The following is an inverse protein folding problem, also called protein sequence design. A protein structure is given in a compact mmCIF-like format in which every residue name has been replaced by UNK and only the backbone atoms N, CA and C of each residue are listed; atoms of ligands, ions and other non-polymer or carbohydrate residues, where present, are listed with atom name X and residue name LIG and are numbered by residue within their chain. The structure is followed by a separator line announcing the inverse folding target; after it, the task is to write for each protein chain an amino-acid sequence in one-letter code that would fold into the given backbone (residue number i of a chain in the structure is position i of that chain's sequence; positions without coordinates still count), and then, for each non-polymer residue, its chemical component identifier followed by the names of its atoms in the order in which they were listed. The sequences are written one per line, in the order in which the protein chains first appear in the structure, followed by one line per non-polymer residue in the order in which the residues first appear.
data_IF_500159873955
#
_entry.id   IF_500159873955
#
_cell.length_a   1.000
_cell.length_b   1.000
_cell.length_c   1.000
_cell.angle_alpha   90.00
_cell.angle_beta   90.00
_cell.angle_gamma   90.00
#
_symmetry.space_group_name_H-M   'P 1'
#
loop_
_entity.id
_entity.type
_entity.pdbx_description
1 polymer ?
#
# COMPACT_ATOMS: atom_id res chain seq x y z
N UNK A 1 -10.89 8.13 12.89
CA UNK A 1 -10.08 8.54 13.10
C UNK A 1 -9.91 10.09 12.64
N UNK A 2 -9.33 11.02 13.38
CA UNK A 2 -8.72 12.36 13.65
C UNK A 2 -6.74 12.52 13.24
N UNK A 3 -6.78 11.37 12.55
CA UNK A 3 -5.02 12.36 12.00
C UNK A 3 -4.76 12.15 10.33
N UNK A 4 -3.53 13.03 9.97
CA UNK A 4 -3.65 12.62 8.49
C UNK A 4 -1.83 12.21 9.06
N UNK A 5 -1.93 11.30 7.89
CA UNK A 5 -0.71 10.54 7.73
C UNK A 5 -0.18 10.44 6.20
N UNK A 6 1.05 10.72 6.18
CA UNK A 6 1.29 11.68 4.98
C UNK A 6 2.74 10.89 4.31
N UNK A 7 3.51 10.58 5.37
CA UNK A 7 4.95 10.45 5.34
C UNK A 7 4.77 8.56 5.14
N UNK A 8 5.88 8.29 5.01
CA UNK A 8 6.56 6.60 4.95
C UNK A 8 6.49 6.08 6.51
N UNK A 9 5.99 5.14 6.90
CA UNK A 9 5.76 4.45 8.02
C UNK A 9 7.13 3.58 8.89
N UNK A 10 7.81 3.68 8.13
CA UNK A 10 9.14 3.49 8.97
C UNK A 10 9.85 4.22 10.02
N UNK A 11 9.54 5.52 9.26
CA UNK A 11 9.61 6.37 10.63
C UNK A 11 9.18 6.41 11.94
N UNK A 12 7.82 6.09 11.30
CA UNK A 12 6.87 5.67 12.76
C UNK A 12 7.52 4.35 14.09
N UNK A 13 8.05 3.47 13.05
CA UNK A 13 8.61 2.29 13.94
C UNK A 13 10.12 2.08 14.39
N UNK A 14 10.91 2.91 13.62
CA UNK A 14 12.45 2.54 13.87
C UNK A 14 12.51 2.83 14.99
N UNK A 15 12.15 4.23 15.60
CA UNK A 15 12.67 4.63 17.23
C UNK A 15 12.54 3.93 18.14
N UNK A 16 11.47 2.78 18.12
CA UNK A 16 10.87 1.71 19.13
C UNK A 16 12.24 0.80 18.59
N UNK A 17 12.82 0.06 17.36
CA UNK A 17 13.24 -0.55 17.22
C UNK A 17 14.84 -0.21 17.76
N UNK A 18 15.09 0.95 17.34
CA UNK A 18 16.46 1.59 17.82
C UNK A 18 16.35 1.79 19.76
N UNK A 19 15.56 1.56 19.62
CA UNK A 19 14.62 1.53 21.65
C UNK A 19 14.81 0.20 22.29
N UNK A 20 15.59 -0.65 21.13
CA UNK A 20 15.22 -2.76 21.04
C UNK A 20 14.04 -3.17 21.73
N UNK A 21 13.10 -2.45 21.07
CA UNK A 21 11.47 -3.01 20.85
C UNK A 21 11.08 -3.14 19.32
N UNK A 22 10.25 -4.49 19.24
CA UNK A 22 9.58 -4.52 18.44
C UNK A 22 8.35 -3.92 18.21
N UNK A 23 7.97 -3.48 16.95
CA UNK A 23 6.86 -2.30 16.38
C UNK A 23 6.34 -2.85 15.22
N UNK A 24 4.81 -2.49 15.21
CA UNK A 24 4.09 -2.81 13.97
C UNK A 24 3.20 -1.68 13.98
N UNK A 25 3.55 -1.04 12.78
CA UNK A 25 2.36 -0.12 12.26
C UNK A 25 1.58 -0.13 11.23
N UNK A 26 0.37 0.20 11.49
CA UNK A 26 -0.82 -0.04 10.22
C UNK A 26 -1.77 1.44 9.81
N UNK A 27 -1.54 1.77 8.74
CA UNK A 27 -2.73 2.83 8.56
C UNK A 27 -3.29 2.91 7.64
N UNK A 28 -4.71 2.88 7.70
CA UNK A 28 -5.74 3.27 6.37
C UNK A 28 -5.55 4.29 5.71
N UNK A 29 -5.93 4.44 4.20
CA UNK A 29 -6.05 5.35 3.22
C UNK A 29 -7.05 5.51 2.70
N UNK A 30 -7.47 6.48 1.89
CA UNK A 30 -8.11 6.80 1.25
C UNK A 30 -8.48 5.79 -0.19
N UNK A 31 -9.14 5.53 -0.76
CA UNK A 31 -9.53 4.27 -1.68
C UNK A 31 -9.22 4.46 -3.20
N UNK A 32 -8.25 3.56 -3.44
CA UNK A 32 -7.54 2.99 -4.32
C UNK A 32 -7.48 2.04 -4.99
N UNK A 33 -8.31 0.69 -4.38
CA UNK A 33 -7.41 -1.00 -4.53
C UNK A 33 -9.02 -1.48 -4.24
N UNK A 34 -9.23 -2.40 -5.69
CA UNK A 34 -10.00 -3.71 -5.43
C UNK A 34 -9.44 -4.41 -4.20
N UNK A 35 -10.39 -4.95 -3.90
CA UNK A 35 -10.89 -6.19 -3.65
C UNK A 35 -10.43 -6.77 -4.53
N UNK A 36 -9.77 -8.60 -3.91
CA UNK A 36 -9.45 -9.84 -4.95
C UNK A 36 -10.80 -10.16 -5.82
N UNK A 37 -10.55 -9.98 -6.86
CA UNK A 37 -12.20 -10.65 -7.70
C UNK A 37 -12.94 -9.55 -7.13
N UNK A 38 -12.76 -8.39 -6.97
CA UNK A 38 -13.55 -6.87 -6.79
C UNK A 38 -13.57 -5.86 -8.36
N UNK A 39 -14.50 -5.41 -8.36
CA UNK A 39 -13.97 -4.10 -9.43
C UNK A 39 -14.99 -2.81 -9.40
N UNK A 40 -14.45 -2.50 -8.05
CA UNK A 40 -14.88 -1.17 -7.37
C UNK A 40 -13.78 -0.82 -6.27
N UNK A 41 -13.10 -0.11 -6.39
CA UNK A 41 -12.22 0.65 -5.14
C UNK A 41 -12.85 -0.21 -4.09
N UNK A 42 -12.39 -0.25 -2.95
CA UNK A 42 -13.06 -0.54 -1.54
C UNK A 42 -11.86 0.15 -0.13
N UNK A 43 -10.30 -0.66 -0.45
CA UNK A 43 -9.22 -0.17 0.20
C UNK A 43 -8.77 0.88 -0.40
N UNK A 44 -7.99 1.35 0.87
CA UNK A 44 -6.84 2.70 0.82
C UNK A 44 -5.45 1.74 0.01
N UNK A 45 -4.57 2.33 -0.35
CA UNK A 45 -3.06 1.43 -0.60
C UNK A 45 -2.37 0.55 0.73
N UNK A 46 -3.17 1.64 2.13
CA UNK A 46 -2.75 0.93 3.68
C UNK A 46 -1.71 -0.19 3.22
N UNK A 47 -0.51 0.74 4.05
CA UNK A 47 0.40 0.35 4.28
C UNK A 47 0.71 -0.63 5.67
N UNK A 48 1.92 -0.99 5.76
CA UNK A 48 2.24 -1.17 6.53
C UNK A 48 3.94 -1.38 7.17
N UNK A 49 4.11 -0.84 8.25
CA UNK A 49 5.96 -1.18 8.85
C UNK A 49 5.89 -1.44 9.61
N UNK A 50 7.23 -2.94 9.85
CA UNK A 50 7.75 -3.51 10.69
C UNK A 50 8.79 -3.32 10.73
N UNK A 51 9.72 -2.84 12.34
CA UNK A 51 10.64 -3.18 12.77
C UNK A 51 11.22 -3.98 14.13
N UNK A 52 12.21 -4.31 14.11
CA UNK A 52 13.08 -5.30 14.56
C UNK A 52 14.86 -4.94 14.91
N UNK A 53 14.71 -5.01 16.57
CA UNK A 53 16.06 -5.06 17.15
C UNK A 53 17.35 -6.00 16.43
N UNK A 54 18.18 -6.38 16.37
CA UNK A 54 19.29 -6.95 15.77
C UNK A 54 20.35 -6.83 16.49
N UNK A 55 21.15 -8.25 17.28
CA UNK A 55 21.87 -8.15 18.75
C UNK A 55 23.06 -7.43 18.04
N UNK A 56 23.51 -6.86 16.71
CA UNK A 56 24.39 -6.76 16.48
C UNK A 56 24.23 -4.77 16.03
N UNK A 57 23.18 -4.11 16.76
CA UNK A 57 22.42 -2.91 16.68
C UNK A 57 22.05 -2.54 15.83
N UNK A 58 22.07 -3.31 14.72
CA UNK A 58 20.87 -2.94 13.10
C UNK A 58 19.33 -3.00 13.49
N UNK A 59 18.85 -2.47 12.86
CA UNK A 59 17.36 -2.81 12.71
C UNK A 59 16.91 -3.52 11.65
N UNK A 60 16.16 -4.64 11.46
CA UNK A 60 15.37 -5.31 10.31
C UNK A 60 14.07 -4.65 10.37
N UNK A 61 14.05 -3.86 9.46
CA UNK A 61 12.74 -2.91 8.95
C UNK A 61 12.40 -3.41 7.36
N UNK A 62 10.56 -3.73 7.27
CA UNK A 62 10.26 -3.39 6.19
C UNK A 62 8.87 -2.24 6.12
N UNK A 63 8.87 -1.44 5.26
CA UNK A 63 7.72 -0.76 4.83
C UNK A 63 6.83 -0.66 3.56
N UNK A 64 5.36 -1.39 3.04
CA UNK A 64 5.19 -1.59 2.23
C UNK A 64 3.74 -1.36 2.11
N UNK A 65 2.92 -1.04 1.26
CA UNK A 65 1.84 -1.15 0.81
C UNK A 65 1.20 -2.34 0.72
N UNK A 66 0.08 -2.33 0.75
CA UNK A 66 -0.70 -3.44 0.22
C UNK A 66 -1.28 -3.57 -0.73
N UNK A 67 -1.13 -2.37 -2.12
CA UNK A 67 -1.69 -2.24 -3.13
C UNK A 67 -0.18 -2.72 -3.99
N UNK A 68 -0.29 -3.61 -5.24
CA UNK A 68 0.74 -3.63 -6.02
C UNK A 68 1.89 -3.19 -6.34
N UNK A 69 2.00 -1.33 -6.88
CA UNK A 69 2.04 -0.30 -6.84
C UNK A 69 2.13 0.58 -5.85
N UNK A 70 2.63 2.11 -5.22
CA UNK A 70 2.10 3.42 -4.75
C UNK A 70 1.42 4.09 -5.93
N UNK A 71 0.50 4.51 -5.28
CA UNK A 71 -0.30 5.36 -6.02
C UNK A 71 0.69 6.62 -6.49
N UNK A 72 1.69 7.31 -5.84
CA UNK A 72 2.47 8.21 -5.96
C UNK A 72 3.88 7.38 -7.58
N UNK A 73 3.74 6.06 -7.20
CA UNK A 73 4.49 5.69 -8.66
C UNK A 73 4.05 5.82 -9.76
N UNK A 74 3.21 5.27 -9.63
CA UNK A 74 1.77 5.50 -10.81
C UNK A 74 1.79 6.63 -11.62
N UNK A 75 0.84 7.80 -10.77
CA UNK A 75 1.54 9.28 -10.67
C UNK A 75 2.52 9.86 -11.60
N UNK A 76 3.77 9.30 -11.48
CA UNK A 76 5.27 9.27 -11.84
C UNK A 76 5.03 8.71 -13.42
N UNK A 77 4.74 7.79 -13.22
CA UNK A 77 4.81 6.52 -14.85
C UNK A 77 4.13 7.16 -15.71
N UNK A 78 2.82 7.82 -14.89
CA UNK A 78 1.94 8.84 -16.04
C UNK A 78 2.22 10.06 -16.35
N UNK A 79 3.07 10.52 -15.53
CA UNK A 79 3.70 11.77 -16.02
C UNK A 79 5.29 11.32 -16.85
N UNK A 80 5.43 10.51 -16.73
CA UNK A 80 6.99 10.01 -17.68
C UNK A 80 6.62 9.62 -19.17
N UNK A 81 5.01 9.35 -19.29
CA UNK A 81 3.98 8.36 -20.50
C UNK A 81 5.15 7.00 -20.23
N UNK A 82 5.33 6.41 -18.91
CA UNK A 82 6.20 5.23 -19.18
C UNK A 82 4.92 3.50 -19.18
N UNK A 83 4.98 2.43 -19.61
CA UNK A 83 3.87 1.71 -19.07
C UNK A 83 3.91 0.73 -18.21
N UNK A 84 3.12 0.54 -16.97
CA UNK A 84 3.31 -0.30 -15.97
C UNK A 84 3.14 -1.45 -16.68
N UNK A 85 4.23 -2.20 -15.16
CA UNK A 85 3.78 -4.26 -15.21
C UNK A 85 2.63 -4.71 -15.34
N UNK A 86 2.40 -5.84 -15.91
CA UNK A 86 1.25 -6.19 -15.76
C UNK A 86 1.06 -6.39 -13.92
N UNK A 87 -0.79 -6.67 -14.02
CA UNK A 87 -0.63 -6.76 -12.66
C UNK A 87 -0.48 -5.44 -11.25
N UNK A 88 -0.25 -4.49 -12.16
CA UNK A 88 -0.63 -3.34 -11.05
C UNK A 88 -2.25 -2.81 -10.53
N UNK A 89 -2.55 -2.80 -12.09
CA UNK A 89 -4.50 -1.85 -11.93
C UNK A 89 -4.90 -2.41 -13.14
N UNK A 90 -6.56 -1.97 -12.72
CA UNK A 90 -7.63 -2.17 -13.51
C UNK A 90 -7.89 -0.23 -14.41
N UNK A 91 -8.86 -0.60 -15.35
CA UNK A 91 -9.09 0.45 -15.60
C UNK A 91 -11.11 1.20 -15.48
N UNK A 92 -11.50 1.91 -15.88
CA UNK A 92 -12.29 2.53 -15.34
C UNK A 92 -13.66 1.25 -15.79
N UNK A 93 -13.41 0.46 -16.66
CA UNK A 93 -14.13 -0.85 -17.15
C UNK A 93 -13.78 -1.89 -16.05
N UNK A 94 -12.95 -2.16 -15.14
CA UNK A 94 -12.58 -3.38 -14.60
C UNK A 94 -11.58 -4.18 -15.05
N UNK A 95 -11.29 -3.90 -16.27
CA UNK A 95 -10.48 -4.48 -17.38
C UNK A 95 -8.30 -4.36 -16.81
N UNK A 96 -7.58 -5.57 -16.94
CA UNK A 96 -6.79 -5.39 -16.40
C UNK A 96 -5.74 -4.57 -17.67
N UNK A 97 -5.13 -3.40 -16.81
CA UNK A 97 -4.45 -2.38 -17.51
C UNK A 97 -2.64 -2.31 -17.69
N UNK A 98 -2.15 -2.16 -18.48
CA UNK A 98 -0.46 -1.47 -18.11
C UNK A 98 -0.38 0.23 -18.37
N UNK A 99 -1.57 1.10 -18.36
CA UNK A 99 -1.81 2.37 -18.52
C UNK A 99 -1.87 2.86 -17.16
N UNK A 100 -0.84 3.28 -16.88
CA UNK A 100 -0.70 4.58 -15.16
C UNK A 100 -2.35 5.48 -15.63
N UNK A 101 -2.07 6.05 -16.56
CA UNK A 101 -3.64 7.36 -16.84
C UNK A 101 -4.39 6.28 -16.84
N UNK A 102 -5.01 5.41 -17.08
CA UNK A 102 -6.09 4.39 -17.31
C UNK A 102 -6.73 3.81 -15.68
N UNK A 103 -5.64 3.70 -15.28
CA UNK A 103 -5.98 3.57 -13.31
C UNK A 103 -6.05 4.66 -12.53
N UNK A 104 -5.31 5.77 -13.07
CA UNK A 104 -5.76 7.20 -12.31
C UNK A 104 -6.96 7.82 -12.84
N UNK A 105 -7.62 7.31 -14.17
CA UNK A 105 -9.03 7.92 -14.72
C UNK A 105 -10.21 6.93 -14.78
N UNK A 106 -10.32 7.13 -13.43
CA UNK A 106 -11.52 5.97 -12.60
C UNK A 106 -11.00 4.16 -12.69
N UNK A 107 -9.78 4.18 -13.12
CA UNK A 107 -9.80 2.90 -12.82
C UNK A 107 -9.60 2.65 -11.25
N UNK A 108 -8.52 1.40 -10.76
CA UNK A 108 -8.36 0.71 -9.59
C UNK A 108 -6.84 0.07 -9.71
N UNK A 109 -6.17 0.30 -8.35
CA UNK A 109 -4.83 -0.27 -7.97
C UNK A 109 -5.11 -2.02 -7.81
N UNK A 110 -4.58 -3.07 -8.09
CA UNK A 110 -4.91 -4.31 -7.29
C UNK A 110 -3.82 -4.70 -6.09
N UNK A 111 -4.15 -5.25 -5.42
CA UNK A 111 -3.47 -5.80 -4.10
C UNK A 111 -2.00 -6.79 -4.75
N UNK A 112 -1.21 -6.36 -4.03
CA UNK A 112 -0.30 -7.42 -4.29
C UNK A 112 -0.43 -8.68 -3.65
N UNK A 113 0.36 -9.61 -5.01
CA UNK A 113 -0.18 -11.54 -4.21
C UNK A 113 -1.68 -11.87 -4.27
N UNK A 114 -2.23 -10.99 -4.71
CA UNK A 114 -3.66 -11.53 -5.41
C UNK A 114 -4.73 -11.46 -3.93
N UNK A 115 -5.12 -12.38 -3.52
CA UNK A 115 -6.37 -12.69 -2.50
C UNK A 115 -5.32 -12.48 -0.96
N UNK A 116 -3.96 -12.81 -0.97
CA UNK A 116 -3.03 -12.49 0.56
C UNK A 116 -2.87 -11.14 0.30
N UNK A 117 -2.62 -10.04 -0.49
CA UNK A 117 -2.51 -8.67 -0.10
C UNK A 117 -3.59 -8.21 0.07
N UNK A 118 -5.08 -8.82 -0.51
CA UNK A 118 -6.70 -8.37 -0.13
C UNK A 118 -6.80 -8.77 1.66
N UNK A 119 -6.53 -9.66 1.46
CA UNK A 119 -6.61 -9.87 2.70
C UNK A 119 -5.60 -9.07 4.18
N UNK A 120 -4.56 -8.66 3.94
CA UNK A 120 -3.74 -7.70 4.80
C UNK A 120 -4.76 -6.42 4.34
N UNK A 121 -5.11 -6.25 3.30
CA UNK A 121 -5.45 -4.44 3.30
C UNK A 121 -6.72 -4.65 4.25
N UNK A 122 -7.69 -5.88 4.12
CA UNK A 122 -8.95 -5.49 5.03
C UNK A 122 -8.10 -5.40 6.36
N UNK A 123 -7.35 -6.30 6.87
CA UNK A 123 -6.93 -6.67 8.32
C UNK A 123 -6.96 -4.80 8.66
N UNK A 124 -5.69 -4.33 7.81
CA UNK A 124 -5.34 -2.80 8.19
C UNK A 124 -6.57 -2.34 8.49
N UNK A 125 -7.25 -2.26 7.13
CA UNK A 125 -8.73 -1.13 7.33
C UNK A 125 -9.42 -1.28 8.75
N UNK A 126 -9.15 -2.61 9.02
CA UNK A 126 -10.09 -2.82 10.53
C UNK A 126 -9.52 -2.49 11.65
N UNK A 127 -7.98 -2.75 11.75
CA UNK A 127 -7.06 -1.91 12.95
C UNK A 127 -6.52 -0.75 12.84
N UNK A 128 -6.54 -0.04 11.87
CA UNK A 128 -6.47 1.49 11.33
C UNK A 128 -7.38 2.01 11.40
N UNK A 129 -8.46 2.13 10.78
CA UNK A 129 -9.72 2.68 10.74
C UNK A 129 -11.28 2.49 11.44
N UNK A 130 -11.03 1.12 12.68
CA UNK A 130 -11.62 1.19 13.93
C UNK A 130 -11.70 2.70 14.88
#
# INVERSE_FOLDING_TARGET
GNAHHNGPLWLDVEPFAEARLIALSVVNSVTYVVPHGGHKRLYGTNPMAFAVPRADGQVLLFDQATAAMAHGEVKAAARENKVLPEGIGLDASGLPTSSPQAILDGGALLPFGGHKGSSIAMMIDILGGA
#
